data_IF_017418347751
#
_entry.id   IF_017418347751
#
_cell.length_a   1.000
_cell.length_b   1.000
_cell.length_c   1.000
_cell.angle_alpha   90.00
_cell.angle_beta   90.00
_cell.angle_gamma   90.00
#
_symmetry.space_group_name_H-M   'P 1'
#
loop_
_entity.id
_entity.type
_entity.pdbx_description
1 polymer ?
#
# COMPACT_ATOMS: atom_id res chain seq x y z
N UNK A 1 23.64 4.36 -8.60
CA UNK A 1 22.56 4.35 -9.53
C UNK A 1 21.75 2.87 -8.97
N UNK A 2 20.69 2.62 -8.72
CA UNK A 2 19.68 1.66 -8.35
C UNK A 2 19.56 0.53 -9.15
N UNK A 3 20.20 -0.47 -8.64
CA UNK A 3 20.58 -1.95 -9.49
C UNK A 3 18.94 -2.21 -9.79
N UNK A 4 18.69 -2.80 -10.99
CA UNK A 4 16.87 -2.86 -11.69
C UNK A 4 16.94 -4.09 -12.09
N UNK A 5 18.48 -5.30 -12.59
CA UNK A 5 18.30 -6.41 -12.96
C UNK A 5 17.74 -7.41 -12.71
N UNK A 6 17.30 -7.69 -11.27
CA UNK A 6 16.76 -8.38 -10.83
C UNK A 6 15.15 -8.37 -10.83
N UNK A 7 14.73 -7.28 -11.29
CA UNK A 7 13.51 -7.06 -11.62
C UNK A 7 13.13 -7.04 -12.76
N UNK A 8 11.46 -8.19 -12.13
CA UNK A 8 10.79 -9.06 -13.64
C UNK A 8 9.97 -8.10 -13.75
N UNK A 9 9.13 -7.48 -13.18
CA UNK A 9 8.42 -6.79 -13.55
C UNK A 9 8.69 -5.16 -14.25
N UNK A 10 9.22 -4.11 -13.75
CA UNK A 10 9.41 -3.03 -14.42
C UNK A 10 10.02 -3.08 -15.67
N UNK A 11 9.64 -2.02 -16.82
CA UNK A 11 9.65 -1.68 -17.68
C UNK A 11 9.53 -2.96 -18.77
N UNK A 12 8.71 -3.76 -18.79
CA UNK A 12 8.30 -5.25 -19.35
C UNK A 12 6.38 -5.19 -19.29
N UNK A 13 5.92 -5.87 -19.94
CA UNK A 13 4.71 -6.19 -20.36
C UNK A 13 4.13 -7.11 -19.18
N UNK A 14 3.64 -7.18 -18.27
CA UNK A 14 3.39 -7.44 -17.14
C UNK A 14 1.85 -7.21 -16.81
N UNK A 15 1.12 -9.08 -16.87
CA UNK A 15 -0.43 -9.38 -16.70
C UNK A 15 -0.35 -8.88 -15.60
N UNK A 16 -2.18 -8.26 -14.90
CA UNK A 16 -2.40 -8.17 -14.03
C UNK A 16 -2.75 -9.77 -13.12
N UNK A 17 -2.32 -9.74 -11.46
CA UNK A 17 -2.68 -10.74 -11.10
C UNK A 17 -3.58 -11.03 -10.93
N UNK A 18 -4.67 -12.40 -10.55
CA UNK A 18 -5.69 -13.20 -11.04
C UNK A 18 -6.19 -12.62 -8.89
N UNK A 19 -5.73 -13.03 -8.09
CA UNK A 19 -5.46 -12.23 -6.90
C UNK A 19 -4.29 -11.19 -5.91
N UNK A 20 -4.51 -10.85 -5.02
CA UNK A 20 -3.47 -10.51 -3.85
C UNK A 20 -2.43 -11.63 -3.59
N UNK A 21 -2.69 -12.75 -3.51
CA UNK A 21 -1.96 -13.82 -3.40
C UNK A 21 -0.72 -14.03 -3.98
N UNK A 22 -1.59 -13.72 -5.37
CA UNK A 22 -0.72 -14.29 -6.65
C UNK A 22 0.58 -13.33 -6.85
N UNK A 23 0.26 -11.75 -6.47
CA UNK A 23 0.72 -10.81 -6.73
C UNK A 23 2.33 -10.74 -6.15
N UNK A 24 3.25 -10.44 -7.13
CA UNK A 24 4.58 -10.26 -6.64
C UNK A 24 4.98 -8.54 -6.06
N UNK A 25 5.25 -8.64 -4.97
CA UNK A 25 5.69 -7.21 -4.73
C UNK A 25 7.35 -7.01 -4.78
N UNK A 26 8.27 -6.66 -5.69
CA UNK A 26 9.59 -6.53 -5.91
C UNK A 26 9.92 -4.90 -5.07
N UNK A 27 11.18 -5.15 -4.72
CA UNK A 27 12.17 -3.82 -4.21
C UNK A 27 13.57 -3.96 -4.62
N UNK A 28 13.70 -2.43 -4.86
CA UNK A 28 15.24 -2.56 -5.31
C UNK A 28 16.29 -1.70 -3.96
N UNK A 29 17.42 -2.23 -3.96
CA UNK A 29 18.46 -1.26 -3.32
C UNK A 29 17.87 -0.25 -2.90
N UNK A 30 17.96 0.42 -1.16
CA UNK A 30 18.22 2.13 -0.86
C UNK A 30 19.17 2.51 -1.17
N UNK A 31 19.78 3.52 -2.12
CA UNK A 31 20.84 3.90 -1.99
C UNK A 31 21.31 4.89 -1.25
N UNK A 32 20.81 5.18 0.06
CA UNK A 32 20.93 6.46 1.14
C UNK A 32 20.69 5.59 2.20
N UNK A 33 21.44 4.39 2.66
CA UNK A 33 21.04 3.43 3.98
C UNK A 33 21.30 4.26 5.36
N UNK A 34 22.33 5.13 5.01
CA UNK A 34 22.69 5.84 5.97
C UNK A 34 22.28 7.21 6.32
N UNK A 35 20.78 7.86 5.84
CA UNK A 35 19.92 8.82 6.19
C UNK A 35 18.37 7.99 6.08
N UNK A 36 17.73 8.72 7.72
CA UNK A 36 16.66 8.47 7.97
C UNK A 36 15.84 9.76 6.69
N UNK A 37 15.02 9.09 5.79
CA UNK A 37 13.83 9.23 4.81
C UNK A 37 12.51 8.60 5.04
N UNK A 38 11.71 9.57 4.56
CA UNK A 38 10.12 8.63 4.13
C UNK A 38 9.88 8.80 2.89
N UNK A 39 9.54 7.36 2.73
CA UNK A 39 8.39 7.62 1.51
C UNK A 39 7.59 6.89 1.41
N UNK A 40 6.25 8.12 0.62
CA UNK A 40 4.87 7.99 0.89
C UNK A 40 4.40 7.59 -0.62
N UNK A 41 3.57 6.58 -0.57
CA UNK A 41 3.00 6.03 -1.56
C UNK A 41 1.39 6.78 -1.15
N UNK A 42 0.74 7.17 -2.82
CA UNK A 42 -0.83 7.82 -2.60
C UNK A 42 -0.95 6.52 -4.07
N UNK A 43 -2.06 5.78 -2.99
CA UNK A 43 -2.89 5.09 -4.58
C UNK A 43 -4.14 5.66 -3.94
N UNK A 44 -4.59 6.39 -4.66
CA UNK A 44 -6.08 6.86 -4.97
C UNK A 44 -6.55 5.98 -5.50
N UNK A 45 -6.13 4.92 -6.42
CA UNK A 45 -7.24 3.94 -7.35
C UNK A 45 -7.56 3.08 -6.68
N UNK A 46 -7.42 2.66 -5.20
CA UNK A 46 -7.74 1.35 -4.82
C UNK A 46 -9.53 0.90 -5.17
N UNK A 47 -9.42 -0.15 -5.53
CA UNK A 47 -10.85 -0.94 -5.44
C UNK A 47 -11.05 -2.56 -5.15
N UNK A 48 -11.78 -2.92 -4.44
CA UNK A 48 -12.17 -4.58 -4.30
C UNK A 48 -13.38 -4.73 -3.63
N UNK A 49 -14.05 -6.26 -3.76
CA UNK A 49 -14.87 -6.09 -3.68
C UNK A 49 -15.34 -6.86 -2.45
N UNK A 50 -17.13 -6.40 -1.86
CA UNK A 50 -17.03 -6.61 -0.76
C UNK A 50 -18.06 -8.16 -0.73
N UNK A 51 -17.46 -8.82 0.54
CA UNK A 51 -17.52 -10.29 0.45
C UNK A 51 -19.11 -10.63 0.59
N UNK A 52 -19.81 -9.61 1.08
CA UNK A 52 -21.37 -10.37 0.75
C UNK A 52 -22.08 -10.31 0.06
N UNK A 53 -21.63 -8.93 -0.43
CA UNK A 53 -22.73 -8.36 -1.97
C UNK A 53 -21.90 -8.69 -3.46
N UNK A 54 -20.68 -8.88 -3.01
CA UNK A 54 -20.09 -8.82 -4.42
C UNK A 54 -19.77 -7.46 -5.42
N UNK A 55 -20.71 -6.27 -4.57
CA UNK A 55 -20.49 -5.03 -5.12
C UNK A 55 -19.19 -4.25 -4.72
N UNK A 56 -18.55 -3.34 -5.92
CA UNK A 56 -17.18 -2.84 -5.62
C UNK A 56 -17.39 -1.38 -4.43
N UNK A 57 -16.06 -1.99 -3.63
CA UNK A 57 -15.79 -1.05 -2.63
C UNK A 57 -14.37 -0.41 -3.53
N UNK A 58 -14.63 1.11 -3.24
CA UNK A 58 -12.96 1.87 -3.13
C UNK A 58 -12.58 2.69 -2.16
N UNK A 59 -11.44 2.89 -2.48
CA UNK A 59 -10.45 3.47 -1.26
C UNK A 59 -9.53 4.23 -1.80
N UNK A 60 -9.30 5.31 -1.08
CA UNK A 60 -7.52 5.76 -1.62
C UNK A 60 -6.49 5.15 -0.07
N UNK A 61 -5.62 4.58 -0.45
CA UNK A 61 -4.40 4.40 0.66
C UNK A 61 -3.12 5.17 0.31
N UNK A 62 -3.09 5.93 1.57
CA UNK A 62 -1.59 6.37 1.73
C UNK A 62 -0.78 5.46 2.55
N UNK A 63 0.68 5.11 2.05
CA UNK A 63 1.39 3.96 2.57
C UNK A 63 2.30 5.17 2.77
N UNK A 64 3.07 5.02 4.30
CA UNK A 64 4.31 5.78 4.69
C UNK A 64 5.28 5.05 4.97
N UNK A 65 6.81 4.55 4.62
CA UNK A 65 7.40 3.80 5.75
C UNK A 65 8.52 4.63 5.42
N UNK A 66 9.86 4.42 6.36
CA UNK A 66 11.17 4.75 6.38
C UNK A 66 11.95 3.26 5.93
N UNK A 67 12.51 3.41 4.88
CA UNK A 67 13.31 2.43 4.35
C UNK A 67 14.46 1.89 5.06
N UNK A 68 14.62 0.49 5.27
CA UNK A 68 16.20 -0.08 5.76
C UNK A 68 17.02 -0.14 4.30
N UNK A 69 16.93 -1.35 4.25
CA UNK A 69 17.96 -1.95 3.08
C UNK A 69 17.33 -1.63 2.08
N UNK A 70 15.89 -1.93 1.73
CA UNK A 70 14.98 -2.01 0.59
C UNK A 70 13.97 -0.90 0.21
N UNK A 71 13.86 -0.46 -0.79
CA UNK A 71 12.41 -0.01 -1.27
C UNK A 71 11.70 -0.69 -2.11
N UNK A 72 10.54 -0.28 -1.92
CA UNK A 72 9.15 -0.85 -2.66
C UNK A 72 9.44 -0.82 -3.63
N UNK A 73 9.58 -1.27 -5.04
CA UNK A 73 9.10 -0.97 -6.63
C UNK A 73 7.66 -0.42 -6.83
N UNK A 74 7.88 0.50 -7.57
CA UNK A 74 6.37 1.32 -7.53
C UNK A 74 5.53 0.59 -8.62
N UNK A 75 6.27 0.14 -9.43
CA UNK A 75 5.53 -1.17 -10.42
C UNK A 75 4.50 -2.14 -10.27
N UNK A 76 5.04 -2.96 -9.25
CA UNK A 76 4.89 -4.09 -8.39
C UNK A 76 3.78 -3.26 -7.22
N UNK A 77 3.71 -2.59 -6.63
CA UNK A 77 3.05 -2.34 -5.85
C UNK A 77 1.87 -1.81 -6.55
N UNK A 78 2.01 -0.99 -7.62
CA UNK A 78 0.89 -1.18 -8.61
C UNK A 78 -0.07 -2.28 -8.65
N UNK A 79 0.81 -3.10 -9.21
CA UNK A 79 0.12 -4.32 -9.59
C UNK A 79 -0.52 -5.06 -8.55
N UNK A 80 0.15 -5.37 -7.52
CA UNK A 80 -0.37 -5.69 -6.25
C UNK A 80 -1.46 -5.07 -5.79
N UNK A 81 -1.60 -3.93 -5.66
CA UNK A 81 -3.10 -2.77 -5.47
C UNK A 81 -4.09 -3.31 -6.64
N UNK A 82 -3.85 -3.30 -7.33
CA UNK A 82 -4.56 -3.65 -8.60
C UNK A 82 -5.13 -5.12 -8.60
N UNK A 83 -4.43 -6.05 -8.06
CA UNK A 83 -4.91 -7.46 -8.11
C UNK A 83 -5.74 -7.59 -6.85
N UNK A 84 -6.58 -6.65 -5.84
CA UNK A 84 -7.43 -6.61 -5.45
C UNK A 84 -9.23 -6.43 -6.00
N UNK A 85 -8.61 -5.69 -7.62
CA UNK A 85 -9.85 -5.35 -7.81
C UNK A 85 -11.02 -6.43 -7.89
N UNK A 86 -10.92 -7.94 -8.33
CA UNK A 86 -12.01 -8.97 -8.02
C UNK A 86 -11.54 -9.71 -6.96
N UNK A 87 -11.31 -9.16 -5.92
CA UNK A 87 -10.79 -10.00 -4.86
C UNK A 87 -12.13 -9.71 -3.83
N UNK A 88 -12.63 -10.40 -3.00
CA UNK A 88 -13.28 -10.47 -2.15
C UNK A 88 -12.93 -9.97 -0.55
N UNK A 89 -13.13 -9.00 0.21
CA UNK A 89 -12.57 -9.01 1.63
C UNK A 89 -13.23 -7.56 2.14
N UNK A 90 -12.94 -8.09 3.73
CA UNK A 90 -13.49 -7.00 4.40
C UNK A 90 -12.54 -5.56 4.42
N UNK A 91 -13.03 -4.56 4.94
CA UNK A 91 -12.15 -3.45 4.56
C UNK A 91 -10.66 -3.11 5.26
N UNK A 92 -11.12 -3.88 6.61
CA UNK A 92 -9.65 -3.98 7.99
C UNK A 92 -8.91 -5.25 7.62
N UNK A 93 -9.39 -6.27 6.92
CA UNK A 93 -8.72 -7.73 6.42
C UNK A 93 -7.83 -6.61 5.32
N UNK A 94 -8.82 -6.26 3.94
CA UNK A 94 -7.93 -6.06 2.88
C UNK A 94 -6.71 -5.46 3.23
N UNK A 95 -7.02 -4.12 4.29
CA UNK A 95 -5.89 -2.77 4.68
C UNK A 95 -4.91 -3.35 5.59
N UNK A 96 -5.12 -4.68 6.53
CA UNK A 96 -4.33 -4.88 7.21
C UNK A 96 -3.20 -5.80 6.70
N UNK A 97 -4.22 -6.98 5.05
CA UNK A 97 -2.90 -7.84 4.60
C UNK A 97 -2.18 -6.92 3.98
N UNK A 98 -2.77 -5.90 2.97
CA UNK A 98 -1.74 -5.01 2.02
C UNK A 98 -0.53 -4.74 3.55
N UNK A 99 -0.75 -4.10 4.46
CA UNK A 99 0.05 -3.51 5.36
C UNK A 99 1.34 -4.66 5.74
N UNK A 100 0.49 -5.81 5.94
CA UNK A 100 1.81 -7.20 6.39
C UNK A 100 2.49 -7.22 4.90
N UNK A 101 1.85 -7.27 3.70
CA UNK A 101 2.59 -7.57 2.41
C UNK A 101 3.73 -7.21 2.36
N UNK A 102 3.50 -5.81 2.34
CA UNK A 102 4.59 -4.44 2.52
C UNK A 102 5.58 -4.83 3.03
N UNK A 103 4.98 -5.13 4.92
CA UNK A 103 6.59 -5.30 5.58
C UNK A 103 7.39 -6.33 5.66
N UNK A 104 6.36 -7.63 5.12
CA UNK A 104 7.70 -8.90 4.28
C UNK A 104 8.35 -8.80 3.05
N UNK A 105 7.49 -7.70 2.06
CA UNK A 105 8.66 -7.57 1.15
C UNK A 105 9.86 -6.39 1.28
N UNK A 106 9.47 -5.87 1.94
CA UNK A 106 10.35 -4.62 2.32
C UNK A 106 11.10 -4.18 3.75
N UNK A 107 11.15 -5.24 4.50
CA UNK A 107 11.39 -5.17 6.05
C UNK A 107 11.51 -3.55 5.90
N UNK A 108 10.69 -2.77 6.10
CA UNK A 108 11.22 -1.40 6.85
C UNK A 108 11.75 -1.13 8.16
N UNK A 109 12.24 -0.27 8.59
CA UNK A 109 11.80 0.40 10.18
C UNK A 109 10.86 0.83 10.55
N UNK A 110 9.99 1.25 9.96
CA UNK A 110 8.70 2.01 10.06
C UNK A 110 7.72 1.67 9.35
N UNK A 111 6.50 1.52 9.53
CA UNK A 111 5.66 1.54 8.09
C UNK A 111 4.18 1.68 8.91
N UNK A 112 3.28 2.68 7.97
CA UNK A 112 2.09 3.29 8.75
C UNK A 112 1.15 2.76 7.18
N UNK A 113 0.14 2.88 7.31
CA UNK A 113 -0.90 2.41 6.18
C UNK A 113 -2.12 3.19 6.32
N UNK A 114 -3.14 4.19 5.88
CA UNK A 114 -4.29 4.80 6.58
C UNK A 114 -4.77 4.57 5.01
N UNK A 115 -5.74 3.70 4.88
CA UNK A 115 -7.17 3.43 4.17
C UNK A 115 -8.28 4.18 4.34
N UNK A 116 -8.72 4.88 3.53
CA UNK A 116 -9.93 6.17 3.35
C UNK A 116 -11.06 5.74 2.67
N UNK A 117 -12.06 3.93 3.61
CA UNK A 117 -13.06 3.65 2.30
C UNK A 117 -14.33 4.78 1.89
N UNK A 118 -14.91 4.31 0.69
CA UNK A 118 -15.85 5.58 0.30
C UNK A 118 -16.96 4.79 1.41
N UNK A 119 -17.93 5.46 1.40
CA UNK A 119 -19.07 5.23 2.20
C UNK A 119 -20.29 3.93 2.21
N UNK A 120 -20.76 3.05 2.49
CA UNK A 120 -21.60 2.00 2.31
C UNK A 120 -22.58 2.90 3.28
N UNK A 121 -24.14 3.09 2.92
CA UNK A 121 -25.04 3.77 3.70
C UNK A 121 -24.89 4.93 4.00
N UNK A 122 -24.20 5.65 3.73
CA UNK A 122 -23.78 7.27 4.27
C UNK A 122 -22.46 7.34 5.36
N UNK A 123 -21.71 5.92 5.60
CA UNK A 123 -20.77 5.56 6.59
C UNK A 123 -19.74 4.76 6.08
N UNK A 124 -18.33 6.39 5.82
CA UNK A 124 -17.14 5.83 5.67
C UNK A 124 -16.42 5.10 6.45
N UNK A 125 -15.28 4.07 6.22
CA UNK A 125 -14.35 3.14 7.39
C UNK A 125 -12.94 3.51 6.71
N UNK A 126 -12.69 4.26 7.45
CA UNK A 126 -10.97 4.56 7.44
C UNK A 126 -10.25 3.61 8.68
N UNK A 127 -9.15 2.78 7.99
CA UNK A 127 -8.45 1.75 8.80
C UNK A 127 -6.89 2.69 8.92
N UNK A 128 -6.67 2.52 9.72
CA UNK A 128 -5.06 2.93 10.53
C UNK A 128 -4.37 2.04 10.56
N UNK A 129 -3.18 1.35 10.11
CA UNK A 129 -2.19 0.28 11.01
C UNK A 129 -0.89 0.93 10.85
N UNK A 130 -0.09 0.64 11.77
CA UNK A 130 1.69 0.69 11.73
C UNK A 130 2.15 -0.20 12.59
N UNK A 131 3.53 -0.47 12.34
CA UNK A 131 4.12 -1.30 12.76
C UNK A 131 4.77 -0.78 14.19
N UNK A 132 4.87 -0.01 14.54
CA UNK A 132 5.29 0.75 15.89
C UNK A 132 5.21 2.12 16.33
N UNK A 133 5.63 2.67 17.44
CA UNK A 133 5.78 3.57 17.57
C UNK A 133 5.98 4.73 16.46
N UNK A 134 5.94 5.89 16.16
CA UNK A 134 6.14 6.95 15.21
C UNK A 134 7.59 7.22 15.03
N UNK A 135 8.94 7.20 14.17
CA UNK A 135 10.18 7.29 14.42
C UNK A 135 9.92 8.83 15.02
N UNK A 136 11.58 9.20 15.83
CA UNK A 136 11.76 10.45 16.30
C UNK A 136 12.92 10.71 14.99
N UNK A 137 12.85 12.10 14.97
CA UNK A 137 14.19 13.09 14.31
C UNK A 137 13.72 12.61 12.63
N UNK A 138 12.22 12.50 12.67
CA UNK A 138 12.23 12.88 11.03
C UNK A 138 10.69 12.87 11.12
N UNK A 139 10.07 13.75 9.58
CA UNK A 139 8.80 14.27 9.23
C UNK A 139 7.95 13.15 8.82
N UNK A 140 6.59 12.78 9.79
CA UNK A 140 5.68 11.99 9.27
C UNK A 140 4.60 12.89 9.27
N UNK A 141 4.43 13.04 7.80
CA UNK A 141 3.34 14.40 7.08
C UNK A 141 1.58 13.59 7.41
N UNK A 142 0.95 14.60 8.04
CA UNK A 142 -0.44 14.09 8.23
C UNK A 142 -1.11 12.94 7.01
N UNK A 143 -2.29 12.34 7.23
CA UNK A 143 -2.83 11.48 6.36
C UNK A 143 -2.87 12.31 4.72
N UNK A 144 -2.73 12.10 3.97
CA UNK A 144 -2.75 13.10 2.49
C UNK A 144 -4.17 13.74 1.97
N UNK A 145 -5.33 12.58 3.09
CA UNK A 145 -6.65 13.24 2.55
C UNK A 145 -7.64 13.38 3.68
N UNK A 146 -8.49 14.15 3.65
CA UNK A 146 -9.35 14.17 4.10
C UNK A 146 -10.76 13.36 3.93
N UNK A 147 -11.02 13.16 5.56
CA UNK A 147 -12.40 11.97 5.21
C UNK A 147 -13.32 12.35 4.34
N UNK A 148 -14.30 11.45 4.44
CA UNK A 148 -15.02 11.72 3.31
C UNK A 148 -15.96 12.59 3.46
N UNK A 149 -15.99 13.49 2.68
CA UNK A 149 -17.38 14.99 3.05
C UNK A 149 -18.15 15.12 2.58
N UNK A 150 -19.14 13.79 1.86
CA UNK A 150 -20.10 13.90 1.17
C UNK A 150 -19.59 14.09 -0.35
N UNK A 151 -20.76 14.85 -1.46
CA UNK A 151 -21.04 15.87 -2.38
C UNK A 151 -21.55 16.72 -2.13
#
# INVERSE_FOLDING_TARGET
MTDTEKLTQLGRDTPLPQSPKDAVLETVENPHIDTNYLVRFLCPEFTSLCPITSQPDFAKFAIDYLPRQNLIESKSLKLFMASFRNHAAFHEDCTIFIGKRLVKAAAPVWLRVTAMWYPRGGIPIDVFFQTGPKPKGIDIPEPAYTPYIGR
#
